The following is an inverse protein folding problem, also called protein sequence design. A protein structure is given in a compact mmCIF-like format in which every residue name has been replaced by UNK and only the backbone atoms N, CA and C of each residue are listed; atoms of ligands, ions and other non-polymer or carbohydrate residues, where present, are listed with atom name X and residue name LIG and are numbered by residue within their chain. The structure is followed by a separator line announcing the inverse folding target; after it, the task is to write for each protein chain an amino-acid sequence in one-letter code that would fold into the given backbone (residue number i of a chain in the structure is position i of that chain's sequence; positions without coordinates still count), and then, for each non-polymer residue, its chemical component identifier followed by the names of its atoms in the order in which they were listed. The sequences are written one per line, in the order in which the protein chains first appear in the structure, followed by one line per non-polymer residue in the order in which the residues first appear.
data_IF_504807542852
#
_entry.id   IF_504807542852
#
_cell.length_a   1.000
_cell.length_b   1.000
_cell.length_c   1.000
_cell.angle_alpha   90.00
_cell.angle_beta   90.00
_cell.angle_gamma   90.00
#
_symmetry.space_group_name_H-M   'P 1'
#
loop_
_entity.id
_entity.type
_entity.pdbx_description
1 polymer ?
#
# COMPACT_ATOMS: atom_id res chain seq x y z
N UNK A 1 53.79 -51.19 16.61
CA UNK A 1 52.77 -50.29 16.85
C UNK A 1 51.73 -50.49 16.29
N UNK A 2 50.43 -50.93 16.63
CA UNK A 2 49.01 -51.01 16.25
C UNK A 2 48.54 -49.93 16.84
N UNK A 3 47.79 -49.06 16.24
CA UNK A 3 46.62 -47.87 16.41
C UNK A 3 45.31 -48.51 16.20
N UNK A 4 44.37 -48.74 17.64
CA UNK A 4 43.26 -49.35 17.68
C UNK A 4 42.59 -47.65 17.08
N UNK A 5 41.08 -47.85 16.32
CA UNK A 5 40.37 -47.56 15.68
C UNK A 5 39.25 -47.29 17.18
N UNK A 6 38.75 -46.17 16.99
CA UNK A 6 37.65 -45.54 17.79
C UNK A 6 35.94 -46.10 17.80
N UNK A 7 35.24 -47.22 18.29
CA UNK A 7 34.23 -47.32 18.34
C UNK A 7 32.98 -46.54 17.72
N UNK A 8 32.16 -47.30 17.30
CA UNK A 8 31.06 -47.41 16.42
C UNK A 8 30.02 -46.58 18.08
N UNK A 9 29.89 -45.38 17.37
CA UNK A 9 28.27 -44.92 18.60
C UNK A 9 26.70 -45.18 17.43
N UNK A 10 26.23 -46.06 18.12
CA UNK A 10 25.24 -46.62 17.71
C UNK A 10 24.37 -45.12 18.40
N UNK A 11 23.95 -44.51 17.18
CA UNK A 11 23.12 -43.11 17.72
C UNK A 11 21.79 -44.05 17.87
N UNK A 12 21.02 -43.94 18.65
CA UNK A 12 19.31 -44.06 18.89
C UNK A 12 18.60 -43.20 18.53
N UNK A 13 17.67 -43.68 17.83
CA UNK A 13 17.16 -42.78 16.89
C UNK A 13 16.35 -41.75 18.12
N UNK A 14 16.81 -40.76 17.51
CA UNK A 14 16.00 -39.70 17.94
C UNK A 14 14.99 -39.06 17.68
N UNK A 15 13.86 -39.32 18.75
CA UNK A 15 12.94 -38.68 18.99
C UNK A 15 12.41 -37.27 19.06
N UNK A 16 12.05 -36.80 16.90
CA UNK A 16 11.39 -35.40 16.92
C UNK A 16 10.83 -35.05 17.92
N UNK A 17 11.06 -34.36 18.71
CA UNK A 17 10.18 -34.00 19.51
C UNK A 17 8.70 -33.61 18.60
N UNK A 18 8.12 -34.24 19.30
CA UNK A 18 6.57 -34.10 19.15
C UNK A 18 6.27 -32.87 18.78
N UNK A 19 5.53 -32.71 17.32
CA UNK A 19 5.35 -31.24 17.01
C UNK A 19 4.51 -30.50 17.37
N UNK A 20 4.84 -29.30 18.39
CA UNK A 20 3.83 -29.52 19.49
C UNK A 20 2.61 -28.32 18.66
N UNK A 21 1.71 -29.60 19.15
CA UNK A 21 0.19 -28.82 18.22
C UNK A 21 0.16 -27.46 18.14
N UNK A 22 -0.21 -26.73 16.85
CA UNK A 22 0.49 -25.43 16.92
C UNK A 22 -1.14 -25.03 17.48
N UNK A 23 -1.15 -24.36 18.68
CA UNK A 23 -2.42 -23.57 19.25
C UNK A 23 -3.57 -23.31 18.13
N UNK A 24 -4.90 -23.69 18.50
CA UNK A 24 -5.97 -24.01 17.60
C UNK A 24 -6.23 -22.19 17.72
N UNK A 25 -6.72 -22.06 16.01
CA UNK A 25 -6.71 -20.95 15.80
C UNK A 25 -8.28 -20.84 16.57
N UNK A 26 -8.37 -19.66 17.11
CA UNK A 26 -9.22 -18.84 17.80
C UNK A 26 -9.45 -17.83 17.91
N UNK A 27 -10.29 -16.81 18.00
CA UNK A 27 -10.71 -15.36 18.43
C UNK A 27 -9.39 -14.60 18.67
N UNK A 28 -8.96 -15.21 20.33
CA UNK A 28 -7.76 -14.41 20.80
C UNK A 28 -6.61 -14.03 19.92
N UNK A 29 -6.34 -15.09 18.99
CA UNK A 29 -5.04 -15.80 18.68
C UNK A 29 -4.98 -14.65 16.89
N UNK A 30 -6.55 -14.76 16.57
CA UNK A 30 -6.98 -13.60 15.72
C UNK A 30 -6.84 -12.24 15.95
N UNK A 31 -7.72 -12.35 16.73
CA UNK A 31 -7.41 -10.65 17.59
C UNK A 31 -5.90 -10.19 17.75
N UNK A 32 -5.76 -10.93 17.76
CA UNK A 32 -3.54 -10.59 18.32
C UNK A 32 -2.68 -10.18 17.37
N UNK A 33 -3.26 -10.63 15.78
CA UNK A 33 -3.07 -11.23 15.24
C UNK A 33 -3.42 -9.58 14.22
N UNK A 34 -4.59 -9.10 13.88
CA UNK A 34 -5.23 -8.12 13.46
C UNK A 34 -4.63 -7.04 14.50
N UNK A 35 -4.78 -6.75 15.69
CA UNK A 35 -4.05 -5.56 16.64
C UNK A 35 -2.30 -5.23 16.50
N UNK A 36 -1.81 -6.12 16.13
CA UNK A 36 -0.26 -6.06 16.12
C UNK A 36 -0.13 -5.57 14.24
N UNK A 37 -1.11 -5.72 13.04
CA UNK A 37 -1.12 -5.21 12.10
C UNK A 37 -1.42 -3.97 11.69
N UNK A 38 -2.47 -3.48 12.86
CA UNK A 38 -3.25 -2.34 13.19
C UNK A 38 -2.28 -1.65 13.94
N UNK A 39 -1.06 -1.95 14.69
CA UNK A 39 -0.27 -0.99 15.33
C UNK A 39 0.64 -0.20 14.20
N UNK A 40 0.95 -1.35 13.22
CA UNK A 40 2.38 -0.75 12.84
C UNK A 40 1.19 0.06 11.33
N UNK A 41 0.71 -0.54 10.74
CA UNK A 41 -0.09 -0.19 9.44
C UNK A 41 -1.41 0.18 9.63
N UNK A 42 -1.77 1.35 9.17
CA UNK A 42 -3.26 1.80 8.44
C UNK A 42 -3.86 0.97 7.57
N UNK A 43 -4.85 0.23 7.61
CA UNK A 43 -5.57 -0.67 6.69
C UNK A 43 -7.06 -0.44 6.85
N UNK A 44 -7.58 -0.87 5.46
CA UNK A 44 -8.85 -0.97 4.93
C UNK A 44 -9.42 -2.10 5.33
N UNK A 45 -10.76 -2.86 6.30
CA UNK A 45 -10.95 -3.62 6.27
C UNK A 45 -10.80 -4.83 5.72
N UNK A 46 -11.28 -4.32 4.02
CA UNK A 46 -10.97 -5.63 3.10
C UNK A 46 -9.06 -5.83 3.05
N UNK A 47 -8.34 -4.96 3.27
CA UNK A 47 -6.79 -5.27 3.20
C UNK A 47 -6.82 -5.83 4.91
N UNK A 48 -7.40 -5.66 5.59
CA UNK A 48 -7.25 -6.50 6.84
C UNK A 48 -7.64 -7.64 6.94
N UNK A 49 -8.49 -8.32 6.35
CA UNK A 49 -9.40 -9.63 6.51
C UNK A 49 -7.89 -10.53 5.21
N UNK A 50 -7.51 -10.17 4.50
CA UNK A 50 -6.92 -10.72 3.15
C UNK A 50 -5.38 -11.00 3.87
N UNK A 51 -5.23 -10.15 4.80
CA UNK A 51 -3.43 -10.23 5.86
C UNK A 51 -4.04 -11.69 6.93
N UNK A 52 -5.00 -11.10 7.28
CA UNK A 52 -5.64 -12.29 8.26
C UNK A 52 -5.71 -13.84 7.93
N UNK A 53 -6.70 -13.80 6.42
CA UNK A 53 -6.56 -15.17 5.83
C UNK A 53 -5.19 -15.50 5.13
N UNK A 54 -4.29 -14.30 4.92
CA UNK A 54 -3.04 -15.71 4.48
C UNK A 54 -2.59 -15.84 5.45
N UNK A 55 -2.09 -15.41 6.82
CA UNK A 55 -1.70 -15.84 8.19
C UNK A 55 -2.40 -17.63 8.34
N UNK A 56 -3.58 -17.42 8.35
CA UNK A 56 -4.38 -17.96 8.97
C UNK A 56 -4.14 -19.92 7.31
N UNK A 57 -3.85 -19.71 6.39
CA UNK A 57 -3.70 -20.96 5.77
C UNK A 57 -2.19 -21.14 5.08
N UNK A 58 -1.31 -19.97 5.34
CA UNK A 58 0.07 -20.02 6.20
C UNK A 58 0.02 -21.35 7.09
N UNK A 59 -0.68 -21.00 8.33
CA UNK A 59 -0.66 -22.60 9.41
C UNK A 59 -1.24 -23.01 9.34
N UNK A 60 -2.52 -22.87 8.44
CA UNK A 60 -3.12 -24.59 8.60
C UNK A 60 -3.51 -25.43 7.23
N UNK A 61 -2.38 -24.67 5.95
CA UNK A 61 -2.06 -25.54 4.70
C UNK A 61 -3.43 -25.18 3.97
N UNK A 62 -3.54 -27.01 3.92
CA UNK A 62 -4.82 -27.37 3.41
C UNK A 62 -5.92 -28.04 4.05
N UNK A 63 -5.99 -27.65 5.14
CA UNK A 63 -7.13 -27.96 5.87
C UNK A 63 -8.38 -26.86 5.65
N UNK A 64 -9.03 -27.66 4.70
CA UNK A 64 -10.23 -26.73 3.99
C UNK A 64 -10.98 -26.22 5.07
N UNK A 65 -11.40 -27.19 5.86
CA UNK A 65 -12.44 -26.76 6.96
C UNK A 65 -12.63 -25.80 7.93
N UNK A 66 -10.95 -26.10 8.17
CA UNK A 66 -10.43 -25.18 9.50
C UNK A 66 -10.28 -24.07 9.04
N UNK A 67 -9.80 -23.63 7.96
CA UNK A 67 -9.48 -22.51 7.12
C UNK A 67 -10.76 -22.06 7.14
N UNK A 68 -11.61 -22.51 6.70
CA UNK A 68 -13.51 -21.91 6.90
C UNK A 68 -13.87 -21.14 7.99
N UNK A 69 -13.90 -22.19 9.22
CA UNK A 69 -13.93 -21.99 10.27
C UNK A 69 -13.11 -20.38 10.82
N UNK A 70 -11.81 -20.53 10.38
CA UNK A 70 -11.11 -19.17 10.61
C UNK A 70 -11.32 -17.94 9.70
N UNK A 71 -12.20 -18.34 8.71
CA UNK A 71 -12.59 -17.46 7.91
C UNK A 71 -13.77 -16.84 8.52
N UNK A 72 -14.46 -17.31 9.11
CA UNK A 72 -16.07 -17.07 9.96
C UNK A 72 -15.58 -16.10 11.22
N UNK A 73 -14.49 -16.55 12.10
CA UNK A 73 -14.05 -15.86 13.16
C UNK A 73 -13.35 -14.71 12.50
N UNK A 74 -12.36 -14.33 11.51
CA UNK A 74 -12.30 -13.10 10.74
C UNK A 74 -13.15 -11.88 9.96
N UNK A 75 -14.41 -12.92 9.95
CA UNK A 75 -15.82 -11.94 9.40
C UNK A 75 -15.94 -11.14 10.21
N UNK A 76 -16.38 -11.99 11.54
CA UNK A 76 -17.00 -11.37 12.89
C UNK A 76 -15.99 -10.47 13.27
N UNK A 77 -14.34 -10.66 13.15
CA UNK A 77 -13.84 -9.52 13.87
C UNK A 77 -13.90 -8.14 13.31
N UNK A 78 -13.57 -8.30 11.85
CA UNK A 78 -13.71 -6.98 11.22
C UNK A 78 -14.92 -6.46 11.08
N UNK A 79 -16.41 -7.27 11.11
CA UNK A 79 -17.59 -6.46 11.26
C UNK A 79 -17.37 -5.68 12.81
N UNK A 80 -16.97 -6.29 13.79
CA UNK A 80 -16.94 -5.78 15.07
C UNK A 80 -15.87 -4.61 15.14
N UNK A 81 -14.51 -4.59 13.90
CA UNK A 81 -13.66 -3.24 14.25
C UNK A 81 -14.58 -2.31 13.71
N UNK A 82 -15.38 -2.47 12.49
CA UNK A 82 -16.03 -1.71 11.73
C UNK A 82 -16.93 -1.15 12.43
N UNK A 83 -18.06 -1.83 13.09
CA UNK A 83 -18.95 -1.28 13.98
C UNK A 83 -18.11 -0.47 15.10
N UNK A 84 -17.04 -0.85 15.87
CA UNK A 84 -16.30 0.09 16.56
C UNK A 84 -15.59 1.23 15.97
N UNK A 85 -16.07 1.39 14.93
CA UNK A 85 -14.98 2.60 14.38
C UNK A 85 -13.06 2.32 14.20
N UNK A 86 -12.57 1.12 14.81
CA UNK A 86 -11.85 0.62 14.62
C UNK A 86 -11.13 0.90 13.09
N UNK A 87 -11.77 0.08 12.67
CA UNK A 87 -11.95 0.28 11.14
C UNK A 87 -12.38 1.03 10.32
N UNK A 88 -11.91 2.32 9.64
CA UNK A 88 -12.73 3.37 8.81
C UNK A 88 -11.87 3.65 7.45
N UNK A 89 -12.69 2.85 6.73
CA UNK A 89 -12.37 2.98 5.27
C UNK A 89 -12.22 3.69 4.31
N UNK A 90 -13.48 5.08 5.12
CA UNK A 90 -13.43 6.21 4.24
C UNK A 90 -12.03 7.72 5.28
N UNK A 91 -11.88 7.26 6.66
CA UNK A 91 -10.93 7.85 6.92
C UNK A 91 -9.47 7.34 6.12
N UNK A 92 -9.29 5.81 6.45
CA UNK A 92 -7.97 4.94 5.35
C UNK A 92 -8.30 5.91 4.24
N UNK A 93 -8.90 5.45 3.05
CA UNK A 93 -9.06 6.18 1.90
C UNK A 93 -8.35 7.60 1.69
N UNK A 94 -9.19 8.88 2.73
CA UNK A 94 -8.75 9.88 2.76
C UNK A 94 -7.09 10.26 3.11
N UNK A 95 -6.81 9.60 3.89
CA UNK A 95 -5.51 9.95 4.41
C UNK A 95 -4.43 9.48 3.39
N UNK A 96 -5.11 7.94 2.33
CA UNK A 96 -4.06 7.69 1.49
C UNK A 96 -3.77 8.52 0.20
N UNK A 97 -5.34 9.05 -0.20
CA UNK A 97 -5.17 9.98 -1.47
C UNK A 97 -4.27 11.21 -0.95
N UNK A 98 -4.37 11.82 0.03
CA UNK A 98 -3.15 12.96 0.48
C UNK A 98 -2.59 12.74 0.23
N UNK A 99 -1.75 11.59 0.55
CA UNK A 99 -0.06 10.86 0.59
C UNK A 99 0.12 10.46 -0.66
N UNK A 100 -0.65 10.18 -1.66
CA UNK A 100 -1.12 10.06 -2.91
C UNK A 100 -0.57 11.04 -3.23
N UNK A 101 -1.42 12.25 -3.60
CA UNK A 101 -1.24 13.68 -4.56
C UNK A 101 0.58 14.04 -3.96
N UNK A 102 1.07 14.06 -2.12
CA UNK A 102 2.03 14.76 -1.56
C UNK A 102 2.89 13.61 -2.20
N UNK A 103 2.81 12.69 -2.95
CA UNK A 103 4.04 11.87 -3.48
C UNK A 103 4.14 11.83 -4.87
N UNK A 104 3.49 12.51 -5.47
CA UNK A 104 3.78 13.14 -6.80
C UNK A 104 2.70 11.74 -7.47
N UNK A 105 1.70 11.23 -7.42
CA UNK A 105 1.08 10.12 -7.94
C UNK A 105 -0.46 10.68 -8.27
N UNK A 106 -0.95 10.40 -10.11
CA UNK A 106 -2.32 10.95 -10.23
C UNK A 106 -3.20 10.40 -10.12
N UNK A 107 -4.57 11.16 -9.73
CA UNK A 107 -5.85 10.78 -8.98
C UNK A 107 -6.11 9.12 -9.63
N UNK A 108 -5.66 9.35 -10.86
CA UNK A 108 -6.36 7.73 -11.42
C UNK A 108 -5.05 6.63 -10.77
N UNK A 109 -4.11 6.52 -10.64
CA UNK A 109 -3.33 5.72 -9.95
C UNK A 109 -3.54 5.97 -8.26
N UNK A 110 -4.22 6.84 -7.58
CA UNK A 110 -4.46 6.87 -6.80
C UNK A 110 -5.59 5.90 -6.34
N UNK A 111 -6.95 6.27 -7.03
CA UNK A 111 -7.74 5.57 -6.93
C UNK A 111 -7.85 4.03 -7.36
N UNK A 112 -6.89 4.05 -8.41
CA UNK A 112 -6.49 2.24 -8.67
C UNK A 112 -5.91 1.47 -7.06
N UNK A 113 -4.87 2.22 -6.66
CA UNK A 113 -4.35 1.85 -5.46
C UNK A 113 -4.89 1.75 -4.17
N UNK A 114 -6.35 2.47 -3.95
CA UNK A 114 -7.47 2.29 -2.76
C UNK A 114 -8.39 1.01 -3.51
N UNK A 115 -8.94 0.92 -4.95
CA UNK A 115 -9.51 -0.72 -5.45
C UNK A 115 -8.47 -1.63 -4.93
N UNK A 116 -7.53 -1.46 -5.10
CA UNK A 116 -6.33 -2.63 -4.83
C UNK A 116 -6.25 -2.98 -3.45
N UNK A 117 -6.67 -2.02 -2.70
CA UNK A 117 -6.42 -2.26 -1.26
C UNK A 117 -7.95 -2.61 -0.72
N UNK A 118 -8.79 -2.72 -1.65
CA UNK A 118 -9.94 -3.15 -1.49
C UNK A 118 -11.13 -2.35 -0.79
N UNK A 119 -10.59 -0.98 -0.67
CA UNK A 119 -11.71 0.11 -0.66
C UNK A 119 -12.73 0.25 -1.20
N UNK A 120 -14.01 0.45 -0.82
CA UNK A 120 -15.24 0.32 -1.52
C UNK A 120 -14.90 1.22 -2.94
N UNK A 121 -15.97 1.54 -3.91
CA UNK A 121 -16.29 2.58 -5.25
C UNK A 121 -16.09 3.63 -4.44
N UNK A 122 -17.54 3.86 -3.21
CA UNK A 122 -17.65 5.04 -2.61
C UNK A 122 -17.12 5.87 -2.09
N UNK A 123 -16.08 4.83 -1.13
CA UNK A 123 -15.02 5.78 -0.65
C UNK A 123 -14.07 6.30 -0.96
N UNK A 124 -13.59 5.76 -2.08
CA UNK A 124 -12.62 5.67 -2.73
C UNK A 124 -12.71 6.95 -3.41
N UNK A 125 -14.52 6.79 -4.00
CA UNK A 125 -14.72 8.73 -5.41
C UNK A 125 -14.65 9.63 -4.00
N UNK A 126 -15.54 9.35 -3.26
CA UNK A 126 -15.37 10.09 -2.26
C UNK A 126 -13.82 11.03 -1.50
N UNK A 127 -13.08 9.94 -1.30
CA UNK A 127 -12.12 10.62 -1.14
C UNK A 127 -10.68 11.05 -1.96
N UNK A 128 -11.01 11.14 -3.27
CA UNK A 128 -10.71 11.78 -4.30
C UNK A 128 -10.94 12.55 -4.35
N UNK A 129 -12.60 13.21 -4.37
CA UNK A 129 -13.28 13.99 -4.62
C UNK A 129 -13.02 15.24 -3.10
N UNK A 130 -12.81 14.92 -2.12
CA UNK A 130 -12.24 15.62 -1.24
C UNK A 130 -10.80 16.06 -0.98
N UNK A 131 -9.96 15.66 -2.20
CA UNK A 131 -8.54 16.52 -2.59
C UNK A 131 -8.82 17.58 -2.52
N UNK A 132 -10.12 18.58 -3.08
CA UNK A 132 -10.62 19.71 -3.60
C UNK A 132 -10.60 19.66 -5.29
N UNK A 133 -11.16 20.41 -5.32
CA UNK A 133 -11.37 20.44 -7.37
C UNK A 133 -10.04 19.32 -8.07
N UNK A 134 -10.56 18.64 -8.54
CA UNK A 134 -9.79 17.82 -9.38
C UNK A 134 -8.91 17.86 -10.19
N UNK A 135 -8.93 19.65 -11.11
CA UNK A 135 -7.54 19.80 -11.72
C UNK A 135 -6.83 20.44 -10.62
N UNK A 136 -7.00 21.28 -9.64
CA UNK A 136 -5.93 21.47 -8.56
C UNK A 136 -4.95 19.98 -7.81
N UNK A 137 -6.07 19.17 -7.45
CA UNK A 137 -5.16 18.15 -6.88
C UNK A 137 -4.37 17.84 -7.63
N UNK A 138 -4.91 17.33 -9.13
CA UNK A 138 -4.14 16.74 -10.34
C UNK A 138 -2.70 17.30 -10.54
N UNK A 139 -3.07 19.00 -10.74
CA UNK A 139 -1.87 19.77 -10.75
C UNK A 139 -1.13 19.58 -10.02
N UNK A 140 -1.52 19.93 -8.57
CA UNK A 140 -0.20 19.53 -7.42
C UNK A 140 0.63 18.09 -7.50
N UNK A 141 -0.54 17.20 -7.79
CA UNK A 141 0.34 15.65 -7.76
C UNK A 141 1.13 15.45 -9.01
N UNK A 142 1.23 16.36 -9.79
CA UNK A 142 1.90 16.40 -11.29
C UNK A 142 3.45 17.50 -10.72
N UNK A 143 3.06 18.17 -10.18
CA UNK A 143 3.93 19.34 -9.56
C UNK A 143 5.01 18.37 -8.40
N UNK A 144 4.21 18.03 -7.82
CA UNK A 144 5.27 16.54 -6.84
C UNK A 144 5.88 15.64 -7.61
N UNK A 145 5.49 15.26 -8.98
CA UNK A 145 5.87 14.01 -9.44
C UNK A 145 6.89 14.67 -10.15
N UNK A 146 6.65 15.63 -10.93
CA UNK A 146 8.00 16.87 -11.59
C UNK A 146 9.73 16.94 -11.07
N UNK A 147 9.30 16.93 -9.41
CA UNK A 147 10.38 17.46 -8.37
C UNK A 147 10.99 15.81 -7.90
N UNK A 148 10.16 15.15 -7.80
CA UNK A 148 10.72 13.88 -7.90
C UNK A 148 11.76 13.22 -8.54
N UNK A 149 11.05 13.18 -9.83
CA UNK A 149 11.93 13.12 -10.83
C UNK A 149 12.82 14.03 -11.42
N UNK A 150 12.78 15.24 -11.35
CA UNK A 150 13.51 15.62 -11.70
C UNK A 150 13.58 16.45 -13.02
N UNK A 151 12.06 16.62 -13.58
CA UNK A 151 11.81 17.30 -14.60
C UNK A 151 11.07 18.50 -14.78
N UNK A 152 10.81 18.99 -16.06
CA UNK A 152 10.55 20.29 -16.05
C UNK A 152 11.65 21.68 -15.55
N UNK A 153 10.81 22.24 -14.90
CA UNK A 153 11.47 23.69 -14.09
C UNK A 153 12.03 23.04 -12.48
N UNK A 154 11.90 21.43 -12.50
CA UNK A 154 12.90 21.15 -11.41
C UNK A 154 14.79 20.07 -11.88
N UNK A 155 14.50 20.56 -13.22
CA UNK A 155 15.96 19.73 -13.28
C UNK A 155 16.91 20.55 -12.83
N UNK A 156 17.96 19.27 -12.71
CA UNK A 156 19.43 19.39 -12.07
C UNK A 156 20.12 20.09 -12.87
N UNK A 157 19.99 20.24 -13.58
CA UNK A 157 21.13 20.83 -14.74
C UNK A 157 20.26 21.77 -15.61
N UNK A 158 20.09 23.35 -15.19
CA UNK A 158 18.86 24.20 -16.01
C UNK A 158 19.57 24.29 -17.69
N UNK A 159 20.65 23.98 -17.83
CA UNK A 159 21.17 24.26 -19.31
C UNK A 159 21.21 22.97 -20.18
N UNK A 160 21.32 21.72 -19.98
CA UNK A 160 20.72 20.35 -20.13
C UNK A 160 19.50 21.21 -21.19
N UNK A 161 19.50 20.03 -22.65
CA UNK A 161 18.77 20.34 -23.61
C UNK A 161 17.40 19.33 -23.20
N UNK A 162 15.93 19.89 -23.15
CA UNK A 162 15.40 19.43 -22.79
C UNK A 162 14.72 18.33 -23.62
N UNK A 163 14.64 17.35 -23.15
CA UNK A 163 13.63 16.16 -23.99
C UNK A 163 12.24 15.97 -23.48
N UNK A 164 11.65 17.24 -24.04
CA UNK A 164 10.12 17.69 -23.98
C UNK A 164 9.30 15.93 -24.14
N UNK A 165 9.94 15.94 -25.49
CA UNK A 165 9.59 13.90 -25.59
C UNK A 165 9.26 13.05 -24.42
N UNK A 166 10.83 13.06 -23.89
CA UNK A 166 11.39 12.16 -23.14
C UNK A 166 9.95 12.33 -21.53
N UNK A 167 10.12 13.56 -21.29
CA UNK A 167 9.31 13.85 -20.52
C UNK A 167 7.83 13.92 -20.08
N UNK A 168 7.50 14.20 -21.23
CA UNK A 168 6.21 14.00 -21.35
C UNK A 168 5.44 12.35 -21.56
N UNK A 169 6.54 11.79 -21.77
CA UNK A 169 6.16 10.18 -22.22
C UNK A 169 6.57 9.72 -20.60
N UNK A 170 7.07 10.25 -19.66
CA UNK A 170 7.02 10.04 -18.00
C UNK A 170 6.12 10.52 -17.44
N UNK A 171 5.26 11.66 -17.56
CA UNK A 171 4.18 11.94 -17.10
C UNK A 171 2.95 11.28 -17.69
N UNK A 172 2.95 10.81 -18.89
CA UNK A 172 1.89 9.68 -19.41
C UNK A 172 2.06 8.08 -18.73
N UNK A 173 2.85 8.19 -18.74
CA UNK A 173 3.49 6.96 -18.05
C UNK A 173 3.29 6.38 -16.29
N UNK A 174 3.25 7.71 -15.92
CA UNK A 174 2.52 8.15 -14.23
C UNK A 174 1.05 8.53 -14.39
N UNK A 175 0.17 8.18 -15.61
CA UNK A 175 -1.25 8.48 -15.37
C UNK A 175 -1.49 10.12 -15.55
N UNK A 176 -0.68 10.81 -15.98
CA UNK A 176 -1.43 12.60 -15.94
C UNK A 176 -1.76 12.19 -17.43
N UNK A 177 -2.97 13.11 -17.41
CA UNK A 177 -3.25 13.91 -18.34
C UNK A 177 -1.95 15.19 -19.33
N UNK A 178 -2.07 15.40 -20.45
CA UNK A 178 -1.00 15.88 -21.21
C UNK A 178 -0.97 16.93 -21.04
N UNK A 179 -2.18 17.84 -21.29
CA UNK A 179 -2.53 19.37 -20.73
C UNK A 179 -1.93 19.38 -19.39
N UNK A 180 -2.07 18.88 -18.10
CA UNK A 180 -1.37 19.10 -16.85
C UNK A 180 0.15 18.82 -16.88
N UNK A 181 0.73 17.51 -17.86
CA UNK A 181 2.05 17.79 -17.87
C UNK A 181 2.43 18.43 -18.62
N UNK A 182 1.82 19.42 -20.02
CA UNK A 182 2.20 20.44 -21.08
C UNK A 182 2.36 22.09 -19.67
N UNK A 183 1.32 22.01 -19.00
CA UNK A 183 1.39 23.30 -17.85
C UNK A 183 2.50 23.21 -17.14
N UNK A 184 3.06 21.65 -16.43
CA UNK A 184 3.88 21.65 -15.26
C UNK A 184 5.12 21.93 -16.33
N UNK A 185 5.69 21.49 -17.21
CA UNK A 185 6.85 21.75 -18.31
C UNK A 185 6.94 22.82 -19.10
N UNK A 186 5.67 23.81 -18.93
CA UNK A 186 5.50 25.04 -19.60
C UNK A 186 6.63 26.03 -18.17
N UNK A 187 6.21 25.91 -17.33
CA UNK A 187 7.24 26.36 -16.33
C UNK A 187 8.57 26.60 -16.19
N UNK A 188 9.17 28.23 -16.04
CA UNK A 188 10.55 28.67 -16.26
C UNK A 188 11.51 27.61 -15.01
N UNK A 189 10.93 27.84 -14.20
CA UNK A 189 11.44 27.69 -12.94
C UNK A 189 9.90 27.17 -11.74
N UNK A 190 10.79 27.02 -10.19
CA UNK A 190 9.74 26.69 -8.97
C UNK A 190 8.97 27.94 -8.83
N UNK A 191 9.10 29.11 -8.87
CA UNK A 191 8.77 30.34 -8.51
C UNK A 191 6.97 30.22 -9.82
N UNK A 192 7.27 29.68 -10.80
CA UNK A 192 6.53 30.19 -12.32
C UNK A 192 5.15 28.52 -11.58
N UNK A 193 6.17 27.48 -10.82
CA UNK A 193 5.05 26.16 -10.53
C UNK A 193 4.42 26.58 -9.47
N UNK A 194 4.98 27.92 -7.92
CA UNK A 194 3.91 28.28 -7.01
C UNK A 194 2.49 29.21 -7.49
N UNK A 195 3.13 29.89 -8.58
CA UNK A 195 1.91 30.51 -9.43
C UNK A 195 1.21 30.28 -10.02
N UNK A 196 1.52 29.43 -10.85
CA UNK A 196 0.41 28.19 -11.50
C UNK A 196 -0.60 27.05 -10.52
N UNK A 197 0.02 27.13 -9.14
CA UNK A 197 -0.79 26.35 -8.11
C UNK A 197 -1.70 27.32 -7.55
N UNK A 198 -1.18 28.66 -7.43
CA UNK A 198 -2.19 29.80 -6.61
C UNK A 198 -3.26 30.17 -7.24
N UNK A 199 -2.85 30.23 -8.94
CA UNK A 199 -3.72 30.57 -9.85
C UNK A 199 -5.17 29.84 -10.39
N UNK A 200 -4.95 28.46 -9.65
CA UNK A 200 -5.55 27.46 -10.14
C UNK A 200 -7.20 27.56 -9.05
N UNK A 201 -6.82 28.42 -8.21
CA UNK A 201 -8.25 28.67 -7.37
C UNK A 201 -9.55 29.33 -8.15
#
# INVERSE_FOLDING_TARGET
MRYKSPRERAGLPGERPAEAAAAPIDHALIEAWALRHLERYASSAENLRRVLERRVKRRLGSDDEAVRAARDLIEELVARYRASGLLDDAAYAAGRARRGVARGRSLRRIAAGLAAKGVGAVDAAAAVAALGDGGNAELAAACAFARRRHLGPYRRDPLAAADRRRELAAFALAGFDRHIAEAVLACADEAAVAALLSGAD
#
